data_IF_742107568643
#
_entry.id   IF_742107568643
#
_cell.length_a   1.000
_cell.length_b   1.000
_cell.length_c   1.000
_cell.angle_alpha   90.00
_cell.angle_beta   90.00
_cell.angle_gamma   90.00
#
_symmetry.space_group_name_H-M   'P 1'
#
loop_
_entity.id
_entity.type
_entity.pdbx_description
1 polymer ?
#
# COMPACT_ATOMS: atom_id res chain seq x y z
N UNK A 1 -33.45 41.79 -22.31
CA UNK A 1 -33.24 40.89 -23.85
C UNK A 1 -33.31 39.89 -23.10
N UNK A 2 -34.72 38.64 -23.23
CA UNK A 2 -34.78 37.17 -22.91
C UNK A 2 -34.38 36.40 -23.86
N UNK A 3 -33.17 35.89 -23.62
CA UNK A 3 -32.35 34.84 -24.06
C UNK A 3 -33.66 33.30 -24.27
N UNK A 4 -34.05 33.59 -25.22
CA UNK A 4 -34.77 32.14 -25.51
C UNK A 4 -33.64 30.79 -25.75
N UNK A 5 -33.98 30.41 -24.84
CA UNK A 5 -33.25 29.00 -24.88
C UNK A 5 -33.67 27.78 -25.79
N UNK A 6 -32.31 27.92 -26.76
CA UNK A 6 -33.08 26.64 -27.78
C UNK A 6 -33.72 25.56 -27.20
N UNK A 7 -34.15 24.52 -28.28
CA UNK A 7 -34.99 23.10 -27.97
C UNK A 7 -33.98 22.16 -27.31
N UNK A 8 -32.88 22.11 -27.53
CA UNK A 8 -31.65 21.05 -26.96
C UNK A 8 -31.74 21.28 -25.47
N UNK A 9 -31.42 23.19 -25.15
CA UNK A 9 -31.15 23.72 -23.40
C UNK A 9 -32.27 23.07 -22.97
N UNK A 10 -33.57 23.62 -23.05
CA UNK A 10 -35.11 23.00 -23.01
C UNK A 10 -35.31 21.57 -22.37
N UNK A 11 -34.75 20.95 -23.54
CA UNK A 11 -34.42 19.09 -23.03
C UNK A 11 -33.87 18.97 -22.08
N UNK A 12 -32.49 19.43 -22.49
CA UNK A 12 -31.44 18.93 -21.06
C UNK A 12 -31.58 19.57 -19.62
N UNK A 13 -32.40 20.84 -19.68
CA UNK A 13 -33.22 21.65 -18.23
C UNK A 13 -34.19 20.23 -17.91
N UNK A 14 -34.90 20.40 -18.79
CA UNK A 14 -36.30 19.15 -18.15
C UNK A 14 -35.92 17.82 -17.57
N UNK A 15 -34.72 17.34 -18.59
CA UNK A 15 -34.45 15.53 -17.80
C UNK A 15 -33.18 16.26 -16.48
N UNK A 16 -32.72 17.45 -16.11
CA UNK A 16 -32.00 17.82 -14.79
C UNK A 16 -32.99 18.06 -13.71
N UNK A 17 -33.70 18.40 -14.08
CA UNK A 17 -34.86 18.74 -13.23
C UNK A 17 -35.79 17.66 -12.86
N UNK A 18 -36.13 16.70 -13.55
CA UNK A 18 -36.90 15.38 -13.49
C UNK A 18 -35.96 14.29 -12.62
N UNK A 19 -34.33 14.37 -13.20
CA UNK A 19 -33.75 13.51 -12.56
C UNK A 19 -32.25 14.18 -12.13
N UNK A 20 -32.58 14.80 -10.79
CA UNK A 20 -31.70 15.44 -9.87
C UNK A 20 -30.50 14.26 -9.56
N UNK A 21 -29.45 14.98 -9.47
CA UNK A 21 -27.86 14.66 -10.06
C UNK A 21 -28.16 13.57 -8.64
N UNK A 22 -27.27 12.04 -8.76
CA UNK A 22 -27.06 11.23 -7.83
C UNK A 22 -26.17 12.55 -6.80
N UNK A 23 -26.65 11.94 -5.29
CA UNK A 23 -26.14 12.83 -4.15
C UNK A 23 -25.03 11.44 -3.66
N UNK A 24 -23.99 11.87 -3.90
CA UNK A 24 -22.30 10.72 -3.51
C UNK A 24 -22.67 11.16 -2.49
N UNK A 25 -23.27 9.69 -1.55
CA UNK A 25 -22.81 9.84 0.15
C UNK A 25 -21.15 9.17 0.12
N UNK A 26 -20.49 10.11 0.95
CA UNK A 26 -19.09 9.40 1.79
C UNK A 26 -19.52 8.43 2.41
N UNK A 27 -18.69 6.82 1.93
CA UNK A 27 -18.83 5.91 3.17
C UNK A 27 -17.32 6.17 3.75
N UNK A 28 -17.68 5.70 5.15
CA UNK A 28 -16.59 6.13 6.71
C UNK A 28 -16.06 4.34 6.88
N UNK A 29 -14.88 4.67 7.28
CA UNK A 29 -14.46 3.41 7.96
C UNK A 29 -15.20 3.78 9.60
N UNK A 30 -15.01 2.77 10.33
CA UNK A 30 -14.60 2.64 11.79
C UNK A 30 -13.99 3.70 12.34
N UNK A 31 -12.67 3.74 11.85
CA UNK A 31 -11.93 5.12 11.99
C UNK A 31 -12.26 6.54 11.87
N UNK A 32 -13.33 6.20 11.45
CA UNK A 32 -13.69 8.26 11.05
C UNK A 32 -13.50 8.70 9.33
N UNK A 33 -12.48 7.98 8.68
CA UNK A 33 -12.08 8.28 7.33
C UNK A 33 -12.66 7.83 6.43
N UNK A 34 -12.66 8.38 4.76
CA UNK A 34 -13.53 8.00 4.02
C UNK A 34 -12.71 7.01 3.35
N UNK A 35 -13.30 6.07 2.67
CA UNK A 35 -12.88 5.16 1.86
C UNK A 35 -13.84 5.00 0.83
N UNK A 36 -13.65 4.17 -0.10
CA UNK A 36 -14.42 3.89 -1.18
C UNK A 36 -15.43 2.93 -1.01
N UNK A 37 -16.51 2.71 -1.01
CA UNK A 37 -17.59 2.09 -1.11
C UNK A 37 -17.02 0.33 -1.55
N UNK A 38 -16.97 0.22 -2.35
CA UNK A 38 -16.27 -1.03 -2.95
C UNK A 38 -15.00 -1.67 -1.97
N UNK A 39 -14.07 -0.59 -1.18
CA UNK A 39 -13.29 -1.00 -0.24
C UNK A 39 -13.70 -1.62 1.01
N UNK A 40 -14.72 -1.06 1.23
CA UNK A 40 -15.29 -1.35 2.56
C UNK A 40 -16.83 -2.25 2.43
N UNK A 41 -17.08 -2.46 1.06
CA UNK A 41 -18.17 -3.81 0.95
C UNK A 41 -16.83 -4.97 1.03
N UNK A 42 -15.60 -5.03 0.33
CA UNK A 42 -15.06 -6.21 0.12
C UNK A 42 -14.66 -6.31 1.45
N UNK A 43 -13.55 -5.27 2.05
CA UNK A 43 -12.97 -5.78 3.52
C UNK A 43 -13.53 -5.37 4.88
N UNK A 44 -14.67 -4.49 4.62
CA UNK A 44 -15.44 -4.12 6.34
C UNK A 44 -14.65 -2.53 6.94
N UNK A 45 -13.09 -2.22 6.16
CA UNK A 45 -12.34 -1.38 6.74
C UNK A 45 -11.03 -0.35 5.46
N UNK A 46 -10.96 0.26 5.77
CA UNK A 46 -9.96 1.12 5.30
C UNK A 46 -8.58 0.60 4.98
N UNK A 47 -7.89 1.16 3.61
CA UNK A 47 -6.76 0.33 3.35
C UNK A 47 -5.63 1.22 4.66
N UNK A 48 -5.91 1.91 5.10
CA UNK A 48 -5.11 2.34 6.31
C UNK A 48 -5.27 1.49 7.63
N UNK A 49 -6.39 1.10 7.86
CA UNK A 49 -6.89 0.15 9.22
C UNK A 49 -6.24 -1.11 8.87
N UNK A 50 -6.87 -1.94 7.44
CA UNK A 50 -5.81 -2.78 7.14
C UNK A 50 -4.47 -3.33 6.89
N UNK A 51 -3.88 -1.93 6.75
CA UNK A 51 -2.46 -1.64 6.90
C UNK A 51 -1.94 -1.79 8.68
N UNK A 52 -2.60 -1.07 9.36
CA UNK A 52 -2.28 -0.98 10.60
C UNK A 52 -2.41 -2.63 11.30
N UNK A 53 -3.60 -3.05 10.86
CA UNK A 53 -3.71 -4.33 11.26
C UNK A 53 -3.08 -5.89 10.82
N UNK A 54 -2.05 -5.45 9.86
CA UNK A 54 -0.98 -6.03 9.19
C UNK A 54 0.30 -5.84 10.35
N UNK A 55 0.27 -4.56 10.55
CA UNK A 55 1.55 -3.87 10.98
C UNK A 55 1.27 -4.62 12.60
N UNK A 56 0.49 -4.85 13.63
CA UNK A 56 0.12 -4.98 14.86
C UNK A 56 0.13 -6.27 14.83
N UNK A 57 0.74 -7.60 14.25
CA UNK A 57 0.87 -8.80 14.38
C UNK A 57 2.64 -9.04 13.63
N UNK A 58 3.16 -7.72 13.71
CA UNK A 58 4.77 -7.67 13.96
C UNK A 58 5.11 -7.79 15.63
N UNK A 59 6.18 -8.02 15.33
CA UNK A 59 6.90 -7.84 16.61
C UNK A 59 8.04 -6.79 16.33
N UNK A 60 8.48 -5.91 17.71
CA UNK A 60 9.60 -5.01 17.42
C UNK A 60 10.62 -4.70 16.80
N UNK A 61 11.13 -6.60 16.95
CA UNK A 61 12.90 -6.88 16.24
C UNK A 61 12.60 -6.89 14.76
N UNK A 62 11.43 -7.59 14.58
CA UNK A 62 10.53 -8.17 12.82
C UNK A 62 11.03 -6.74 12.10
N UNK A 63 10.80 -5.32 12.41
CA UNK A 63 11.32 -3.66 11.58
C UNK A 63 12.91 -4.08 11.82
N UNK A 64 13.97 -4.46 12.52
CA UNK A 64 14.70 -4.50 12.26
C UNK A 64 15.25 -5.27 11.41
N UNK A 65 14.63 -6.57 11.13
CA UNK A 65 15.15 -7.32 9.92
C UNK A 65 14.83 -6.45 9.27
N UNK A 66 13.65 -6.11 8.62
CA UNK A 66 13.00 -5.41 7.24
C UNK A 66 13.77 -3.86 6.81
N UNK A 67 14.43 -3.45 8.08
CA UNK A 67 15.14 -2.06 7.92
C UNK A 67 16.82 -2.76 7.14
N UNK A 68 17.15 -3.65 7.87
CA UNK A 68 17.82 -4.25 7.67
C UNK A 68 18.10 -5.02 6.04
N UNK A 69 17.15 -5.41 5.46
CA UNK A 69 17.11 -6.27 4.43
C UNK A 69 16.83 -4.78 3.82
N UNK A 70 16.46 -3.94 3.73
CA UNK A 70 16.40 -2.64 2.54
C UNK A 70 17.49 -1.54 3.19
N UNK A 71 18.66 -1.64 3.86
CA UNK A 71 19.21 -0.28 3.78
C UNK A 71 19.07 0.78 4.31
N UNK A 72 17.85 0.50 5.11
CA UNK A 72 17.19 1.85 5.55
C UNK A 72 18.01 1.54 7.18
N UNK A 73 18.87 1.71 7.56
CA UNK A 73 19.98 1.93 8.41
C UNK A 73 20.22 3.10 9.11
N UNK A 74 20.34 3.89 10.26
CA UNK A 74 20.87 4.76 9.96
C UNK A 74 22.33 5.20 9.56
N UNK A 75 22.95 4.28 9.74
CA UNK A 75 24.01 4.63 8.98
C UNK A 75 24.20 4.77 7.23
N UNK A 76 23.05 4.48 6.52
CA UNK A 76 23.13 5.05 5.35
C UNK A 76 22.18 6.37 5.21
N UNK A 77 22.75 7.18 4.41
CA UNK A 77 21.49 8.28 3.98
C UNK A 77 20.25 8.02 3.18
N UNK A 78 19.37 8.00 4.01
CA UNK A 78 18.19 7.89 3.42
C UNK A 78 18.17 8.18 1.76
N UNK A 79 18.42 8.88 1.09
CA UNK A 79 18.46 9.01 -0.47
C UNK A 79 19.19 7.65 -0.95
N UNK A 80 20.33 6.82 -0.08
CA UNK A 80 20.69 5.50 -0.93
C UNK A 80 19.50 4.35 0.04
N UNK A 81 18.74 4.38 0.89
CA UNK A 81 17.94 3.45 0.97
C UNK A 81 16.95 2.60 0.26
N UNK A 82 16.86 1.64 0.18
CA UNK A 82 16.67 0.57 -0.71
C UNK A 82 17.31 0.14 -2.21
N UNK A 83 18.71 0.41 -2.06
CA UNK A 83 19.95 -0.23 -2.84
C UNK A 83 19.72 -1.78 -2.67
N UNK A 84 19.52 -2.31 -1.64
CA UNK A 84 19.38 -3.91 -1.35
C UNK A 84 17.80 -4.48 -1.54
N UNK A 85 17.27 -5.58 -1.93
CA UNK A 85 16.02 -6.18 -1.40
C UNK A 85 16.10 -7.27 -1.86
N UNK A 86 17.61 -8.11 -2.07
CA UNK A 86 17.32 -9.44 -2.32
C UNK A 86 18.30 -9.74 -0.96
N UNK A 87 17.82 -10.59 0.37
CA UNK A 87 18.26 -10.73 1.45
C UNK A 87 18.51 -12.27 1.52
N UNK A 88 19.82 -12.81 1.47
CA UNK A 88 19.89 -13.82 2.15
C UNK A 88 19.64 -14.11 3.66
N UNK A 89 18.77 -14.72 4.18
CA UNK A 89 18.28 -15.51 5.65
C UNK A 89 19.70 -16.21 6.31
N UNK A 90 19.38 -15.70 7.07
CA UNK A 90 20.15 -15.97 8.43
C UNK A 90 19.59 -17.25 9.37
N UNK A 91 19.88 -17.90 10.41
CA UNK A 91 18.81 -18.43 10.89
C UNK A 91 18.27 -18.42 12.11
N UNK A 92 18.77 -17.12 12.43
CA UNK A 92 17.99 -16.22 13.87
C UNK A 92 16.82 -14.85 13.48
N UNK A 93 17.30 -14.92 11.85
CA UNK A 93 15.95 -13.84 11.11
C UNK A 93 14.96 -14.54 10.03
N UNK A 94 14.93 -16.30 10.46
CA UNK A 94 14.14 -17.04 10.01
C UNK A 94 12.43 -16.88 10.74
N UNK A 95 12.66 -16.62 11.53
CA UNK A 95 11.17 -16.92 12.73
C UNK A 95 10.62 -14.82 12.16
N UNK A 96 11.50 -13.76 12.10
CA UNK A 96 10.80 -12.76 11.63
C UNK A 96 10.71 -12.55 10.14
N UNK A 97 11.50 -12.98 9.34
CA UNK A 97 11.23 -13.06 8.08
C UNK A 97 9.87 -14.23 7.98
N UNK A 98 9.45 -15.15 8.28
CA UNK A 98 8.08 -15.47 8.12
C UNK A 98 6.90 -15.38 8.84
N UNK A 99 7.01 -14.52 9.81
CA UNK A 99 6.18 -13.65 10.25
C UNK A 99 5.76 -12.24 9.21
N UNK A 100 6.73 -11.81 8.82
CA UNK A 100 6.66 -10.59 7.89
C UNK A 100 6.11 -11.15 6.27
N UNK A 101 6.91 -12.23 5.72
CA UNK A 101 5.56 -13.06 4.88
C UNK A 101 4.52 -13.48 5.05
N UNK A 102 4.15 -13.70 6.33
CA UNK A 102 2.55 -14.26 7.12
C UNK A 102 1.58 -12.60 6.78
N UNK A 103 2.49 -11.44 7.14
CA UNK A 103 1.63 -10.03 7.10
C UNK A 103 1.81 -9.85 5.64
N UNK A 104 2.68 -10.04 4.53
CA UNK A 104 2.34 -9.46 3.46
C UNK A 104 3.39 -8.61 3.12
N UNK A 105 4.68 -8.23 4.17
CA UNK A 105 5.45 -7.09 3.84
C UNK A 105 6.55 -7.49 3.27
N UNK A 106 7.14 -9.12 3.19
CA UNK A 106 8.02 -9.74 2.14
C UNK A 106 7.51 -10.63 1.48
N UNK A 107 8.63 -11.13 0.75
CA UNK A 107 7.84 -12.28 -0.29
C UNK A 107 9.07 -13.41 -0.60
N UNK A 108 8.97 -14.26 -0.16
CA UNK A 108 10.39 -15.33 -0.04
C UNK A 108 10.78 -15.77 -1.73
N UNK A 109 12.15 -15.80 -1.68
CA UNK A 109 12.65 -16.00 -3.33
C UNK A 109 12.50 -17.29 -3.68
N UNK A 110 13.26 -17.72 -4.50
CA UNK A 110 13.57 -19.06 -4.78
C UNK A 110 14.59 -19.74 -3.65
N UNK A 111 14.27 -20.68 -3.76
CA UNK A 111 15.40 -21.43 -2.81
C UNK A 111 16.28 -22.18 -3.62
N UNK A 112 17.94 -21.68 -3.25
CA UNK A 112 19.23 -22.28 -4.01
C UNK A 112 20.03 -22.82 -3.03
N UNK A 113 20.43 -24.16 -2.99
CA UNK A 113 21.23 -24.62 -2.09
C UNK A 113 20.51 -24.79 -0.73
N UNK A 114 19.89 -25.32 -0.49
CA UNK A 114 19.06 -24.64 0.87
C UNK A 114 18.81 -23.67 1.67
N UNK A 115 19.43 -22.07 0.99
CA UNK A 115 19.56 -21.12 0.73
C UNK A 115 17.89 -20.16 0.51
N UNK A 116 17.60 -19.79 1.64
CA UNK A 116 16.00 -18.71 1.42
C UNK A 116 16.52 -17.57 0.85
N UNK A 117 16.19 -17.04 0.21
CA UNK A 117 15.98 -15.74 -0.44
C UNK A 117 14.82 -14.89 0.04
N UNK A 118 14.84 -13.66 0.36
CA UNK A 118 13.91 -13.20 0.39
C UNK A 118 14.00 -11.77 -0.12
N UNK A 119 12.57 -10.91 -0.35
CA UNK A 119 12.37 -9.46 -0.55
C UNK A 119 11.14 -8.96 -0.43
N UNK A 120 11.44 -7.64 -0.34
CA UNK A 120 10.47 -6.90 0.78
C UNK A 120 9.57 -6.61 -0.29
N UNK A 121 8.15 -6.64 -0.07
CA UNK A 121 6.85 -6.20 -0.90
C UNK A 121 6.39 -4.28 -1.20
N UNK A 122 6.29 -3.72 -1.94
CA UNK A 122 5.83 -2.57 -1.81
C UNK A 122 5.12 -1.78 -0.78
N UNK A 123 4.25 -2.56 0.17
CA UNK A 123 3.83 -2.63 1.28
C UNK A 123 4.95 -2.56 2.63
N UNK A 124 5.99 -3.72 2.32
CA UNK A 124 7.14 -3.70 3.28
C UNK A 124 7.99 -2.79 3.03
N UNK A 125 8.43 -2.14 1.73
CA UNK A 125 9.12 -0.64 1.52
C UNK A 125 8.50 0.42 2.46
N UNK A 126 7.22 0.35 2.20
CA UNK A 126 6.56 1.40 3.04
C UNK A 126 6.33 1.78 4.64
N UNK A 127 6.10 0.44 4.81
CA UNK A 127 6.29 0.34 5.90
C UNK A 127 7.86 0.90 7.02
N UNK A 128 8.76 0.54 6.55
CA UNK A 128 9.97 0.46 6.10
C UNK A 128 10.41 2.35 6.10
N UNK A 129 9.12 3.13 5.56
CA UNK A 129 9.66 4.66 5.76
C UNK A 129 10.49 4.56 4.27
N UNK A 130 10.21 3.60 3.29
CA UNK A 130 10.69 4.26 1.95
C UNK A 130 10.78 5.28 1.07
N UNK A 131 10.82 6.22 0.77
CA UNK A 131 10.18 6.90 -0.11
C UNK A 131 10.06 6.66 -1.84
N UNK A 132 9.02 7.07 -2.46
CA UNK A 132 8.61 6.61 -3.51
C UNK A 132 9.68 6.28 -4.55
N UNK A 133 10.75 7.05 -4.64
CA UNK A 133 12.14 6.77 -5.37
C UNK A 133 13.23 5.97 -5.00
N UNK A 134 13.00 5.41 -3.94
CA UNK A 134 13.99 4.33 -3.18
C UNK A 134 12.84 2.79 -3.29
N UNK A 135 11.46 2.83 -3.23
CA UNK A 135 10.33 1.87 -3.52
C UNK A 135 10.93 1.15 -5.01
N UNK A 136 10.57 2.22 -6.27
CA UNK A 136 11.32 1.92 -7.46
C UNK A 136 12.79 1.84 -7.33
N UNK A 137 13.76 2.26 -7.01
CA UNK A 137 15.04 1.18 -6.74
C UNK A 137 15.23 -0.13 -6.63
N UNK A 138 14.29 -0.23 -5.35
CA UNK A 138 14.52 -1.79 -4.43
C UNK A 138 13.41 -2.85 -5.22
N UNK A 139 12.61 -2.17 -6.08
CA UNK A 139 11.85 -3.43 -6.61
C UNK A 139 12.39 -3.88 -8.15
N UNK A 140 13.58 -3.25 -8.54
CA UNK A 140 14.66 -2.64 -10.14
C UNK A 140 13.43 -2.17 -10.65
N UNK A 141 13.51 -1.54 -11.80
CA UNK A 141 12.74 -1.45 -12.81
C UNK A 141 11.91 -2.85 -13.27
N UNK A 142 10.56 -2.71 -13.04
CA UNK A 142 9.55 -3.77 -13.65
C UNK A 142 9.95 -4.28 -14.81
N UNK A 143 9.41 -5.24 -15.61
CA UNK A 143 10.17 -5.76 -16.29
C UNK A 143 10.35 -4.64 -18.15
#
# INVERSE_FOLDING_TARGET
>A
MIYDLSREERRHRAIANEKPAPVLKAQLCACGKAAPAKQLAQHGKCVACLFAARVATLQDDDLDVLHHMLGATSHHPQSRWGFRNQYLANRRDLAALDRLVAAGFVRAGAALLDLRYFHATQDGCKLAGLNYAAMTRTQGARP
#
